data_IF_019532518129
#
_entry.id   IF_019532518129
#
_cell.length_a   1.000
_cell.length_b   1.000
_cell.length_c   1.000
_cell.angle_alpha   90.00
_cell.angle_beta   90.00
_cell.angle_gamma   90.00
#
_symmetry.space_group_name_H-M   'P 1'
#
loop_
_entity.id
_entity.type
_entity.pdbx_description
1 polymer ?
#
# COMPACT_ATOMS: atom_id res chain seq x y z
N UNK A 1 -52.18 -42.45 18.14
CA UNK A 1 -51.08 -42.97 17.78
C UNK A 1 -49.53 -42.08 17.82
N UNK A 2 -48.81 -42.65 18.66
CA UNK A 2 -47.81 -42.18 19.26
C UNK A 2 -46.91 -42.83 18.87
N UNK A 3 -45.78 -42.10 18.68
CA UNK A 3 -44.11 -41.87 18.11
C UNK A 3 -43.47 -42.09 19.11
N UNK A 4 -42.30 -42.88 19.39
CA UNK A 4 -41.28 -42.31 20.81
C UNK A 4 -40.77 -41.90 20.18
N UNK A 5 -39.50 -41.32 20.75
CA UNK A 5 -38.34 -40.59 20.39
C UNK A 5 -37.05 -41.72 20.52
N UNK A 6 -36.08 -41.22 19.44
CA UNK A 6 -35.15 -42.30 20.04
C UNK A 6 -34.07 -42.45 21.10
N UNK A 7 -33.51 -42.97 22.16
CA UNK A 7 -32.83 -42.51 22.82
C UNK A 7 -30.93 -42.15 22.39
N UNK A 8 -30.97 -41.42 23.11
CA UNK A 8 -29.14 -41.13 23.20
C UNK A 8 -28.65 -42.31 23.95
N UNK A 9 -27.66 -42.33 22.89
CA UNK A 9 -26.35 -43.55 23.49
C UNK A 9 -25.04 -42.85 23.08
N UNK A 10 -24.46 -42.86 24.42
CA UNK A 10 -23.39 -42.44 24.67
C UNK A 10 -22.10 -43.11 24.23
N UNK A 11 -21.54 -42.58 23.41
CA UNK A 11 -20.21 -43.50 23.09
C UNK A 11 -19.13 -42.87 24.00
N UNK A 12 -18.35 -44.20 24.26
CA UNK A 12 -17.36 -43.92 25.05
C UNK A 12 -15.82 -43.25 24.66
N UNK A 13 -15.58 -42.62 25.31
CA UNK A 13 -13.98 -42.63 24.91
C UNK A 13 -12.78 -43.32 24.64
N UNK A 14 -12.25 -43.35 23.56
CA UNK A 14 -11.28 -44.25 23.89
C UNK A 14 -10.25 -43.82 22.34
N UNK A 15 -8.85 -43.62 22.42
CA UNK A 15 -8.02 -43.80 21.45
C UNK A 15 -7.81 -42.30 20.33
N UNK A 16 -7.32 -41.39 20.65
CA UNK A 16 -6.99 -40.06 19.79
C UNK A 16 -5.20 -40.70 19.65
N UNK A 17 -4.85 -40.55 18.29
CA UNK A 17 -3.20 -40.65 17.95
C UNK A 17 -2.36 -39.20 18.13
N UNK A 18 -1.23 -39.36 18.71
CA UNK A 18 -0.62 -38.25 18.39
C UNK A 18 -0.32 -37.76 17.23
N UNK A 19 -0.53 -36.36 17.46
CA UNK A 19 -0.19 -35.85 15.81
C UNK A 19 1.70 -35.40 15.99
N UNK A 20 2.24 -35.80 15.16
CA UNK A 20 3.40 -35.59 15.07
C UNK A 20 3.72 -34.20 14.83
N UNK A 21 4.90 -33.21 15.88
CA UNK A 21 5.52 -32.09 15.59
C UNK A 21 5.97 -31.87 14.33
N UNK A 22 5.24 -31.30 13.77
CA UNK A 22 5.78 -30.12 12.84
C UNK A 22 6.96 -29.49 12.71
N UNK A 23 8.40 -29.88 12.90
CA UNK A 23 9.47 -28.74 13.24
C UNK A 23 9.28 -27.61 12.02
N UNK A 24 8.92 -26.81 11.52
CA UNK A 24 9.45 -25.52 10.98
C UNK A 24 10.85 -25.67 10.34
N UNK A 25 11.29 -26.04 8.68
CA UNK A 25 12.51 -26.22 8.42
C UNK A 25 12.73 -26.12 6.95
N UNK A 26 11.95 -24.95 6.93
CA UNK A 26 12.11 -24.15 5.05
C UNK A 26 12.06 -22.79 5.28
N UNK A 27 12.93 -21.96 5.12
CA UNK A 27 12.98 -20.25 5.41
C UNK A 27 11.89 -20.44 3.98
N UNK A 28 11.37 -19.25 3.56
CA UNK A 28 11.02 -18.37 2.09
C UNK A 28 12.25 -18.45 1.56
N UNK A 29 12.01 -18.51 0.09
CA UNK A 29 12.87 -17.94 -0.52
C UNK A 29 13.90 -16.68 -0.78
N UNK A 30 14.59 -16.14 -0.65
CA UNK A 30 14.81 -15.26 -0.79
C UNK A 30 15.05 -14.14 -2.13
N UNK A 31 14.12 -12.89 -2.31
CA UNK A 31 13.84 -12.51 -3.76
C UNK A 31 15.22 -11.81 -3.46
N UNK A 32 15.59 -12.28 -4.92
CA UNK A 32 17.51 -11.68 -4.98
C UNK A 32 17.03 -10.36 -5.56
N UNK A 33 17.23 -9.16 -4.88
CA UNK A 33 17.87 -8.08 -5.69
C UNK A 33 18.49 -7.91 -6.64
N UNK A 34 18.97 -8.07 -7.50
CA UNK A 34 20.29 -7.74 -8.84
C UNK A 34 21.04 -6.97 -8.22
N UNK A 35 22.11 -6.95 -8.19
CA UNK A 35 22.92 -5.66 -7.84
C UNK A 35 23.14 -4.49 -9.26
N UNK A 36 23.52 -3.68 -8.75
CA UNK A 36 23.41 -2.59 -9.97
C UNK A 36 24.46 -2.68 -11.37
N UNK A 37 24.35 -3.09 -12.44
CA UNK A 37 25.26 -3.38 -13.36
C UNK A 37 25.65 -1.76 -13.49
N UNK A 38 27.40 -1.74 -13.45
CA UNK A 38 27.61 -0.40 -13.52
C UNK A 38 28.05 -0.50 -15.59
N UNK A 39 27.09 -0.56 -16.35
CA UNK A 39 26.94 0.03 -17.88
C UNK A 39 27.76 1.60 -17.89
N UNK A 40 29.05 1.39 -18.57
CA UNK A 40 29.47 2.42 -18.99
C UNK A 40 29.08 3.25 -19.82
N UNK A 41 28.04 3.73 -20.08
CA UNK A 41 27.21 4.18 -21.10
C UNK A 41 27.85 5.21 -22.20
N UNK A 42 28.23 5.64 -23.07
CA UNK A 42 29.11 6.98 -23.87
C UNK A 42 28.09 8.06 -23.80
N UNK A 43 27.97 9.09 -23.12
CA UNK A 43 26.98 10.46 -23.31
C UNK A 43 26.75 10.77 -24.58
N UNK A 44 25.31 10.89 -25.01
CA UNK A 44 24.98 11.54 -25.98
C UNK A 44 25.63 13.06 -26.56
N UNK A 45 25.62 13.84 -27.22
CA UNK A 45 26.31 15.09 -27.39
C UNK A 45 25.12 16.25 -27.05
N UNK A 46 25.26 17.31 -26.86
CA UNK A 46 24.14 18.19 -26.15
C UNK A 46 23.43 18.99 -27.40
N UNK A 47 22.47 19.13 -26.83
CA UNK A 47 21.48 19.98 -28.05
C UNK A 47 22.28 21.32 -29.22
N UNK A 48 21.56 21.82 -29.51
CA UNK A 48 22.09 23.15 -30.18
C UNK A 48 21.86 24.22 -29.69
N UNK A 49 22.35 25.94 -29.04
CA UNK A 49 21.60 26.57 -28.19
C UNK A 49 20.62 27.27 -29.12
N UNK A 50 19.50 27.47 -28.35
CA UNK A 50 18.41 28.59 -29.35
C UNK A 50 18.95 29.34 -29.94
N UNK A 51 18.36 30.61 -30.86
CA UNK A 51 18.46 31.56 -31.19
C UNK A 51 18.20 32.73 -30.60
N UNK A 52 19.58 34.07 -30.42
CA UNK A 52 19.75 34.73 -29.71
C UNK A 52 18.19 35.78 -29.54
N UNK A 53 17.31 36.24 -28.58
CA UNK A 53 16.29 36.82 -28.49
C UNK A 53 16.74 38.29 -27.43
N UNK A 54 16.72 39.27 -28.91
CA UNK A 54 17.05 40.64 -28.24
C UNK A 54 16.91 40.89 -26.63
N UNK A 55 17.95 41.63 -26.22
CA UNK A 55 17.79 42.59 -24.83
C UNK A 55 16.53 43.20 -24.66
N UNK A 56 15.44 42.71 -23.70
CA UNK A 56 14.91 43.28 -22.73
C UNK A 56 14.92 43.59 -21.48
N UNK A 57 15.01 44.81 -21.08
CA UNK A 57 15.56 45.33 -20.03
C UNK A 57 14.80 44.73 -18.69
N UNK A 58 15.25 43.55 -18.07
CA UNK A 58 14.55 43.19 -16.79
C UNK A 58 14.79 44.43 -15.57
N UNK A 59 13.36 44.44 -15.52
CA UNK A 59 12.80 45.06 -13.81
C UNK A 59 12.77 43.73 -13.17
N UNK A 60 13.68 44.02 -12.23
CA UNK A 60 13.46 42.54 -11.00
C UNK A 60 12.04 43.42 -10.32
N UNK A 61 12.17 41.71 -10.35
CA UNK A 61 10.59 41.80 -9.40
C UNK A 61 10.96 41.38 -8.46
N UNK A 62 10.45 41.30 -6.99
CA UNK A 62 10.37 41.15 -5.64
C UNK A 62 10.95 39.82 -5.46
N UNK A 63 12.02 39.20 -5.29
CA UNK A 63 12.16 37.74 -4.45
C UNK A 63 11.48 37.93 -3.34
N UNK A 64 10.17 36.80 -3.45
CA UNK A 64 9.09 36.45 -2.51
C UNK A 64 10.26 36.16 -1.16
N UNK A 65 10.18 36.63 -0.64
CA UNK A 65 11.11 36.13 1.30
C UNK A 65 9.87 34.93 1.54
N UNK A 66 10.60 33.45 1.55
CA UNK A 66 10.39 32.25 2.34
C UNK A 66 10.79 33.01 3.81
N UNK A 67 9.89 33.03 4.47
CA UNK A 67 10.35 32.91 6.02
C UNK A 67 10.76 32.03 6.79
N UNK A 68 11.81 31.61 6.90
CA UNK A 68 12.47 30.11 7.70
C UNK A 68 11.92 29.39 8.63
N UNK A 69 10.69 29.84 8.70
CA UNK A 69 10.74 29.82 10.64
C UNK A 69 9.01 29.88 11.24
N UNK A 70 8.04 29.56 9.78
CA UNK A 70 7.02 29.63 10.32
C UNK A 70 6.53 28.27 10.47
N UNK A 71 5.69 28.01 12.07
CA UNK A 71 5.63 26.79 12.61
C UNK A 71 4.79 26.29 11.72
N UNK A 72 4.78 25.07 11.59
CA UNK A 72 3.94 24.40 10.26
C UNK A 72 2.49 24.20 11.28
N UNK A 73 1.23 25.07 10.73
CA UNK A 73 -0.13 24.75 11.51
C UNK A 73 -0.38 23.19 11.00
N UNK A 74 -0.07 22.33 10.78
CA UNK A 74 -0.44 21.12 11.16
C UNK A 74 0.37 20.16 10.18
N UNK A 75 0.46 18.64 10.68
CA UNK A 75 1.02 17.76 10.05
C UNK A 75 0.47 16.83 9.31
N UNK A 76 0.82 16.61 8.77
CA UNK A 76 -0.07 15.26 7.36
C UNK A 76 0.56 13.96 7.57
N UNK A 77 0.12 12.58 7.62
CA UNK A 77 0.56 11.42 7.74
C UNK A 77 0.41 10.71 6.62
N UNK A 78 1.13 9.94 5.68
CA UNK A 78 0.93 9.18 4.63
C UNK A 78 0.66 7.32 4.97
N UNK A 79 0.17 6.87 5.54
CA UNK A 79 0.28 5.21 5.44
C UNK A 79 0.50 4.76 4.38
N UNK A 80 1.88 3.50 3.88
CA UNK A 80 1.51 2.95 2.84
C UNK A 80 1.78 1.76 3.32
N UNK A 81 0.52 0.51 2.71
CA UNK A 81 0.66 -0.37 2.98
C UNK A 81 0.60 -1.39 2.24
N UNK A 82 1.09 -2.56 2.45
CA UNK A 82 0.92 -3.76 1.50
C UNK A 82 0.04 -4.56 1.35
N UNK A 83 -0.71 -4.87 0.35
CA UNK A 83 -1.91 -6.08 0.22
C UNK A 83 -1.45 -6.98 0.83
N UNK A 84 -2.78 -7.90 1.48
CA UNK A 84 -2.39 -9.38 2.61
C UNK A 84 -2.04 -10.53 2.01
N UNK A 85 -2.22 -11.41 2.15
CA UNK A 85 -1.40 -12.87 1.95
C UNK A 85 -2.16 -13.50 0.96
N UNK A 86 -1.95 -13.40 -0.40
CA UNK A 86 -2.46 -14.27 -1.42
C UNK A 86 -2.77 -15.54 -1.82
N UNK A 87 -3.73 -15.93 -2.66
CA UNK A 87 -4.17 -17.86 -2.73
C UNK A 87 -2.94 -17.79 -3.44
N UNK A 88 -2.11 -17.27 -4.44
CA UNK A 88 -1.15 -17.69 -5.39
C UNK A 88 -0.31 -18.38 -4.47
N UNK A 89 0.15 -17.59 -3.38
CA UNK A 89 1.40 -18.19 -2.66
C UNK A 89 1.13 -19.46 -1.58
N UNK A 90 -0.10 -19.96 -1.64
CA UNK A 90 -0.46 -20.88 -0.85
C UNK A 90 -1.34 -22.13 -1.50
N UNK A 91 -1.66 -21.94 -3.00
CA UNK A 91 -2.23 -23.11 -3.92
C UNK A 91 -1.56 -23.04 -5.16
N UNK A 92 -0.38 -24.15 -5.12
CA UNK A 92 0.15 -23.94 -6.12
C UNK A 92 -0.46 -24.06 -7.76
N UNK A 93 -1.65 -24.49 -7.48
CA UNK A 93 -2.20 -25.49 -9.15
C UNK A 93 -3.50 -23.45 -9.15
N UNK A 94 -3.30 -22.81 -8.39
CA UNK A 94 -3.98 -21.80 -8.44
C UNK A 94 -4.08 -20.80 -9.85
N UNK A 95 -3.12 -20.79 -10.07
CA UNK A 95 -2.00 -19.98 -11.60
C UNK A 95 -2.93 -20.60 -12.59
N UNK A 96 -2.74 -22.41 -12.71
CA UNK A 96 -3.32 -22.83 -14.12
C UNK A 96 -4.80 -22.74 -13.99
N UNK A 97 -5.51 -22.75 -13.10
CA UNK A 97 -6.74 -22.96 -13.16
C UNK A 97 -8.12 -21.53 -12.83
N UNK A 98 -7.31 -20.39 -12.60
CA UNK A 98 -7.43 -19.39 -12.22
C UNK A 98 -8.20 -18.51 -13.38
N UNK A 99 -9.59 -17.73 -13.83
CA UNK A 99 -9.62 -17.04 -14.49
C UNK A 99 -8.69 -15.76 -14.86
N UNK A 100 -8.39 -14.88 -13.70
CA UNK A 100 -7.33 -14.00 -13.76
C UNK A 100 -6.08 -14.56 -13.18
N UNK A 101 -5.12 -15.06 -13.60
CA UNK A 101 -3.99 -15.44 -12.88
C UNK A 101 -3.38 -14.26 -12.01
N UNK A 102 -3.27 -13.33 -12.71
CA UNK A 102 -2.20 -11.56 -12.24
C UNK A 102 -3.26 -11.33 -11.20
N UNK A 103 -4.40 -11.66 -11.01
CA UNK A 103 -5.48 -11.02 -9.92
C UNK A 103 -5.59 -12.09 -8.73
N UNK A 104 -5.18 -12.55 -7.92
CA UNK A 104 -5.12 -13.38 -7.13
C UNK A 104 -5.98 -12.79 -5.96
N UNK A 105 -7.13 -13.86 -5.22
CA UNK A 105 -7.14 -13.24 -4.01
C UNK A 105 -6.75 -13.21 -2.66
N UNK A 106 -6.98 -12.73 -1.57
CA UNK A 106 -6.63 -12.67 -0.55
C UNK A 106 -7.16 -14.51 0.14
N UNK A 107 -5.85 -14.79 0.98
CA UNK A 107 -6.80 -16.49 1.81
C UNK A 107 -6.86 -15.46 3.00
N UNK A 108 -7.98 -16.07 3.78
CA UNK A 108 -8.26 -16.41 4.62
C UNK A 108 -7.58 -15.49 6.00
N UNK A 109 -6.29 -16.13 6.14
CA UNK A 109 -5.35 -15.57 6.76
C UNK A 109 -4.92 -14.33 6.69
N UNK A 110 -5.16 -14.04 5.34
CA UNK A 110 -4.72 -12.64 4.75
C UNK A 110 -5.81 -11.58 5.06
N UNK A 111 -7.29 -11.98 5.14
CA UNK A 111 -8.17 -10.59 5.41
C UNK A 111 -7.85 -11.01 6.68
N UNK A 112 -7.76 -11.67 7.64
CA UNK A 112 -7.59 -11.63 9.16
C UNK A 112 -6.21 -10.83 9.51
N UNK A 113 -5.43 -11.41 8.65
CA UNK A 113 -3.78 -10.29 8.84
C UNK A 113 -4.31 -8.64 8.79
N UNK A 114 -5.01 -8.32 7.94
CA UNK A 114 -5.80 -6.99 7.31
C UNK A 114 -6.65 -6.37 8.13
N UNK A 115 -7.23 -6.95 8.84
CA UNK A 115 -8.37 -6.53 9.60
C UNK A 115 -7.45 -6.00 10.64
N UNK A 116 -6.75 -6.97 11.38
CA UNK A 116 -5.89 -6.85 12.60
C UNK A 116 -4.62 -5.74 12.49
N UNK A 117 -4.38 -5.69 11.06
CA UNK A 117 -3.65 -4.21 10.82
C UNK A 117 -4.61 -3.13 10.76
N UNK A 118 -5.52 -3.13 10.44
CA UNK A 118 -6.47 -1.70 10.39
C UNK A 118 -6.52 -1.79 12.12
N UNK A 119 -7.24 -2.57 12.89
CA UNK A 119 -7.09 -2.62 14.32
C UNK A 119 -5.83 -1.66 14.72
N UNK A 120 -4.78 -2.51 14.91
CA UNK A 120 -3.36 -1.97 15.00
C UNK A 120 -2.86 -0.26 14.14
N UNK A 121 -3.29 -0.04 13.40
CA UNK A 121 -3.71 1.17 13.46
C UNK A 121 -3.82 2.15 14.04
N UNK A 122 -5.69 1.83 14.10
CA UNK A 122 -6.27 2.70 14.95
C UNK A 122 -6.09 2.72 16.27
N UNK A 123 -5.27 2.02 17.18
CA UNK A 123 -4.96 2.13 17.97
C UNK A 123 -3.85 2.59 18.40
N UNK A 124 -2.65 2.64 17.49
CA UNK A 124 -1.43 3.14 17.36
C UNK A 124 -0.59 4.02 16.76
N UNK A 125 -1.70 4.87 15.77
CA UNK A 125 -1.10 5.60 15.84
C UNK A 125 -0.57 6.88 16.12
N UNK A 126 -2.09 7.46 17.23
CA UNK A 126 -2.03 8.47 17.48
C UNK A 126 -2.81 9.56 16.65
N UNK A 127 -3.40 9.51 15.09
CA UNK A 127 -4.11 10.22 14.43
C UNK A 127 -5.03 9.51 13.70
N UNK A 128 -6.43 10.41 13.32
CA UNK A 128 -7.28 9.53 12.84
C UNK A 128 -6.58 9.55 10.87
N UNK A 129 -7.00 8.16 10.51
CA UNK A 129 -6.72 8.32 9.01
C UNK A 129 -8.19 8.67 8.59
N UNK A 130 -8.10 9.68 7.77
CA UNK A 130 -9.28 10.43 6.93
C UNK A 130 -10.09 9.64 5.92
N UNK A 131 -8.85 8.99 5.14
CA UNK A 131 -8.93 8.52 3.38
C UNK A 131 -8.12 7.70 3.62
N UNK A 132 -8.57 6.30 2.60
CA UNK A 132 -8.28 5.09 2.29
C UNK A 132 -8.41 5.36 0.86
N UNK A 133 -6.53 4.92 0.08
CA UNK A 133 -6.58 5.04 -1.35
C UNK A 133 -6.29 3.72 -1.47
N UNK A 134 -7.03 2.77 -2.99
CA UNK A 134 -6.30 1.75 -2.93
C UNK A 134 -6.20 1.33 -4.01
N UNK A 135 -5.42 0.48 -4.38
CA UNK A 135 -4.74 0.13 -5.73
C UNK A 135 -5.90 -0.97 -6.54
N UNK A 136 -6.35 -1.16 -7.70
CA UNK A 136 -7.85 -1.86 -8.54
C UNK A 136 -7.61 -3.11 -8.29
N UNK A 137 -6.07 -3.74 -8.02
CA UNK A 137 -6.04 -5.57 -7.61
C UNK A 137 -6.51 -5.82 -6.75
N UNK A 138 -7.82 -6.67 -7.03
CA UNK A 138 -8.51 -7.51 -5.91
C UNK A 138 -8.03 -7.65 -4.52
N UNK A 139 -6.47 -7.99 -4.38
CA UNK A 139 -5.85 -8.44 -2.71
C UNK A 139 -6.07 -7.25 -2.60
N UNK A 140 -5.97 -6.06 -3.10
CA UNK A 140 -5.28 -4.43 -2.40
C UNK A 140 -6.84 -4.22 -1.94
N UNK A 141 -7.71 -4.53 -3.06
CA UNK A 141 -9.42 -3.73 -2.33
C UNK A 141 -10.07 -4.93 -1.29
N UNK A 142 -9.48 -6.03 -1.21
CA UNK A 142 -9.74 -6.85 0.02
C UNK A 142 -9.36 -6.43 1.44
N UNK A 143 -8.11 -6.51 1.06
CA UNK A 143 -6.89 -5.89 2.73
C UNK A 143 -7.39 -4.21 2.59
N UNK A 144 -7.84 -3.14 2.02
CA UNK A 144 -8.69 -2.02 2.03
C UNK A 144 -10.12 -2.46 2.83
N UNK A 145 -11.17 -3.46 2.13
CA UNK A 145 -12.43 -3.66 3.03
C UNK A 145 -11.98 -4.00 4.22
N UNK A 146 -11.48 -4.78 5.16
CA UNK A 146 -10.66 -5.70 6.01
C UNK A 146 -9.98 -3.97 6.94
N UNK A 147 -9.07 -3.62 6.32
CA UNK A 147 -8.55 -2.28 7.50
C UNK A 147 -9.59 -1.27 7.58
N UNK A 148 -10.61 -0.95 6.27
CA UNK A 148 -11.58 -0.08 6.61
C UNK A 148 -12.43 -0.18 7.62
N UNK A 149 -12.87 -1.86 7.97
CA UNK A 149 -13.84 -1.87 8.50
C UNK A 149 -13.11 -1.83 10.10
N UNK A 150 -11.76 -2.13 10.44
CA UNK A 150 -11.38 -2.17 11.64
C UNK A 150 -11.28 -0.53 11.98
N UNK A 151 -11.20 0.52 10.94
CA UNK A 151 -10.66 1.47 11.28
C UNK A 151 -11.99 2.34 11.97
N UNK A 152 -12.61 2.13 11.03
CA UNK A 152 -14.45 2.52 11.25
C UNK A 152 -15.20 1.79 12.49
N UNK A 153 -14.67 0.65 13.11
CA UNK A 153 -15.49 -0.10 13.62
C UNK A 153 -15.94 1.03 15.48
N UNK A 154 -16.84 0.48 15.52
CA UNK A 154 -17.84 1.52 17.02
C UNK A 154 -17.73 -0.06 17.82
N UNK A 155 -17.43 0.67 19.45
CA UNK A 155 -17.61 -0.41 20.27
C UNK A 155 -16.53 -1.99 19.92
N UNK A 156 -15.19 -1.68 19.35
CA UNK A 156 -13.99 -2.84 19.15
C UNK A 156 -13.96 -3.68 20.45
N UNK A 157 -14.82 -3.87 21.32
CA UNK A 157 -13.89 -3.88 23.07
C UNK A 157 -13.66 -5.60 23.00
N UNK A 158 -13.64 -6.36 21.91
CA UNK A 158 -13.65 -7.92 21.72
C UNK A 158 -12.11 -7.61 20.88
N UNK A 159 -11.04 -7.65 21.60
CA UNK A 159 -9.37 -7.87 21.51
C UNK A 159 -9.28 -9.21 20.52
N UNK A 160 -10.70 -10.34 21.19
CA UNK A 160 -9.98 -11.61 20.20
C UNK A 160 -10.59 -11.45 18.69
N UNK A 161 -12.01 -10.71 18.50
CA UNK A 161 -12.33 -11.09 17.33
C UNK A 161 -11.08 -10.21 16.45
N UNK A 162 -11.03 -11.44 14.95
CA UNK A 162 -10.16 -11.35 14.08
C UNK A 162 -10.98 -11.25 12.88
N UNK A 163 -11.85 -10.97 12.79
CA UNK A 163 -12.94 -10.55 11.41
C UNK A 163 -13.91 -9.53 11.59
N UNK A 164 -14.34 -8.61 10.48
CA UNK A 164 -15.38 -7.60 10.45
C UNK A 164 -16.83 -7.95 10.20
N UNK A 165 -17.09 -9.50 10.21
CA UNK A 165 -18.48 -9.94 10.12
C UNK A 165 -19.31 -9.51 11.05
N UNK A 166 -18.85 -9.23 11.95
CA UNK A 166 -20.18 -8.84 13.17
C UNK A 166 -19.81 -7.02 13.82
N UNK A 167 -18.94 -6.54 12.97
CA UNK A 167 -18.35 -4.96 13.64
C UNK A 167 -19.26 -4.13 13.21
N UNK A 168 -20.65 -3.34 13.93
CA UNK A 168 -20.49 -2.25 14.01
C UNK A 168 -19.74 -1.22 13.55
N UNK A 169 -19.35 -0.28 12.41
CA UNK A 169 -19.33 0.16 12.15
C UNK A 169 -19.76 1.75 11.33
N UNK A 170 -19.18 2.89 11.78
CA UNK A 170 -18.94 4.36 11.59
C UNK A 170 -18.60 4.65 9.95
N UNK A 171 -19.10 4.47 8.77
CA UNK A 171 -18.77 4.89 7.60
C UNK A 171 -18.61 6.20 7.36
N UNK A 172 -18.69 7.13 8.37
CA UNK A 172 -18.26 8.82 8.23
C UNK A 172 -17.11 9.09 8.28
N UNK A 173 -16.47 7.80 9.39
CA UNK A 173 -14.79 8.47 9.91
C UNK A 173 -13.84 8.52 9.01
N UNK A 174 -14.03 7.79 7.51
CA UNK A 174 -13.44 8.09 6.71
C UNK A 174 -13.81 7.51 5.66
N UNK A 175 -13.03 8.02 4.28
CA UNK A 175 -13.16 7.88 2.72
C UNK A 175 -12.30 7.09 2.05
N UNK A 176 -13.13 6.48 0.74
CA UNK A 176 -12.39 5.39 0.28
C UNK A 176 -12.55 6.17 -1.02
N UNK A 177 -11.24 5.27 -1.95
CA UNK A 177 -11.58 5.69 -3.78
C UNK A 177 -10.59 4.58 -4.38
N UNK A 178 -10.53 4.14 -5.24
CA UNK A 178 -9.62 3.93 -5.72
C UNK A 178 -8.99 4.58 -6.60
N UNK A 179 -7.26 4.14 -6.64
CA UNK A 179 -6.46 4.91 -7.73
C UNK A 179 -5.75 4.00 -8.44
N UNK A 180 -5.37 4.48 -9.70
CA UNK A 180 -4.80 3.58 -10.65
C UNK A 180 -3.12 3.48 -10.72
N UNK A 181 -2.39 5.21 -10.17
CA UNK A 181 -1.33 4.99 -9.63
C UNK A 181 -0.97 4.16 -8.59
N UNK A 182 -1.68 3.73 -7.71
CA UNK A 182 -1.41 2.43 -7.05
C UNK A 182 -1.28 1.37 -7.27
N UNK A 183 -1.52 0.96 -8.39
CA UNK A 183 -1.54 -0.76 -9.34
C UNK A 183 -0.14 -1.39 -9.23
N UNK A 184 0.08 -2.32 -9.16
CA UNK A 184 0.98 -3.36 -9.30
C UNK A 184 2.08 -2.82 -10.32
N UNK A 185 3.79 -3.11 -10.16
CA UNK A 185 4.52 -2.98 -11.65
C UNK A 185 3.69 -3.57 -12.35
N UNK A 186 3.15 -3.21 -13.61
CA UNK A 186 2.49 -3.72 -14.72
C UNK A 186 3.44 -4.21 -15.85
N UNK A 187 4.77 -5.00 -15.33
CA UNK A 187 5.84 -5.61 -16.07
C UNK A 187 5.92 -7.20 -15.57
N UNK A 188 6.67 -7.63 -16.54
CA UNK A 188 7.25 -9.25 -15.69
C UNK A 188 7.67 -9.54 -14.68
N UNK A 189 8.27 -8.52 -13.93
CA UNK A 189 9.23 -8.93 -12.61
C UNK A 189 8.11 -8.93 -11.70
N UNK A 190 6.83 -8.32 -11.75
CA UNK A 190 5.93 -8.73 -10.48
C UNK A 190 4.85 -9.41 -10.90
N UNK A 191 4.70 -9.59 -12.53
CA UNK A 191 3.24 -9.91 -13.02
C UNK A 191 3.68 -11.43 -14.18
N UNK A 192 4.05 -12.01 -13.81
CA UNK A 192 4.40 -13.54 -14.58
C UNK A 192 3.35 -13.83 -15.48
N UNK A 193 2.02 -14.08 -15.56
CA UNK A 193 1.25 -13.92 -16.49
C UNK A 193 -0.07 -13.16 -16.82
N UNK A 194 0.39 -12.33 -17.24
CA UNK A 194 -0.60 -11.04 -17.36
C UNK A 194 -1.68 -11.40 -18.43
N UNK A 195 -2.80 -10.75 -18.61
CA UNK A 195 -4.21 -10.79 -19.78
C UNK A 195 -3.53 -11.26 -21.15
N UNK A 196 -3.76 -12.04 -21.89
CA UNK A 196 -3.31 -11.98 -23.14
C UNK A 196 -3.63 -11.09 -24.35
N UNK A 197 -4.79 -10.49 -24.05
CA UNK A 197 -5.62 -9.43 -24.68
C UNK A 197 -5.27 -8.22 -23.97
N UNK A 198 -4.65 -7.53 -23.13
CA UNK A 198 -4.45 -6.55 -22.37
C UNK A 198 -5.25 -6.20 -21.58
N UNK A 199 -6.72 -6.69 -21.36
CA UNK A 199 -7.73 -6.22 -20.57
C UNK A 199 -7.38 -6.61 -19.61
N UNK A 200 -7.20 -5.73 -18.06
CA UNK A 200 -6.95 -6.36 -16.72
C UNK A 200 -8.02 -6.47 -16.03
N UNK A 201 -9.24 -6.42 -16.29
CA UNK A 201 -10.68 -6.74 -16.34
C UNK A 201 -11.13 -6.00 -14.65
N UNK A 202 -10.55 -4.68 -14.81
CA UNK A 202 -10.79 -4.08 -13.41
C UNK A 202 -12.18 -3.19 -13.69
N UNK A 203 -13.59 -4.19 -13.30
CA UNK A 203 -15.08 -3.50 -13.46
C UNK A 203 -14.70 -2.53 -11.63
N UNK A 204 -14.70 -1.12 -11.99
CA UNK A 204 -14.22 -0.13 -10.48
C UNK A 204 -15.69 -0.10 -9.98
N UNK A 205 -17.08 -0.61 -10.48
CA UNK A 205 -18.41 -0.65 -9.93
C UNK A 205 -18.28 -2.09 -9.06
N UNK A 206 -17.54 -2.89 -9.90
CA UNK A 206 -17.56 -4.00 -8.69
C UNK A 206 -16.49 -4.15 -7.91
N UNK A 207 -15.60 -3.60 -7.52
CA UNK A 207 -14.48 -3.44 -6.79
C UNK A 207 -15.01 -2.59 -5.68
N UNK A 208 -15.37 -1.35 -6.11
CA UNK A 208 -16.00 -0.85 -5.05
C UNK A 208 -17.21 -1.10 -4.06
N UNK A 209 -18.26 -2.37 -4.74
CA UNK A 209 -19.15 -3.25 -3.87
C UNK A 209 -18.74 -3.95 -3.19
N UNK A 210 -16.95 -4.31 -3.13
CA UNK A 210 -16.38 -5.36 -1.98
C UNK A 210 -15.99 -4.24 -0.84
N UNK A 211 -15.88 -2.70 -1.34
CA UNK A 211 -15.89 -1.59 0.24
C UNK A 211 -17.11 -1.72 1.25
N UNK A 212 -16.60 -1.25 2.27
CA UNK A 212 -17.50 -0.97 3.38
C UNK A 212 -18.78 0.21 3.22
N UNK A 213 -19.89 -0.30 2.96
CA UNK A 213 -20.99 0.36 2.30
C UNK A 213 -21.40 1.92 3.30
N UNK A 214 -21.33 2.59 2.21
CA UNK A 214 -21.15 4.26 2.48
C UNK A 214 -19.90 5.09 2.71
N UNK A 215 -18.46 3.83 2.98
CA UNK A 215 -17.33 4.67 3.09
C UNK A 215 -16.88 5.20 1.61
N UNK A 216 -17.35 4.73 0.44
CA UNK A 216 -16.84 5.20 -0.66
C UNK A 216 -17.26 6.58 -1.29
N UNK A 217 -16.07 7.37 -2.16
CA UNK A 217 -16.26 8.70 -2.78
C UNK A 217 -16.45 8.87 -3.40
N UNK A 218 -17.32 8.83 -4.30
CA UNK A 218 -17.90 9.08 -5.60
C UNK A 218 -17.65 10.32 -6.21
N UNK A 219 -17.07 11.72 -5.19
CA UNK A 219 -17.23 12.87 -6.12
C UNK A 219 -15.84 13.08 -6.25
N UNK A 220 -14.70 12.50 -6.39
CA UNK A 220 -13.07 12.72 -6.04
C UNK A 220 -13.01 11.86 -7.53
N UNK A 221 -12.25 12.73 -8.62
CA UNK A 221 -11.16 11.74 -9.53
C UNK A 221 -10.33 11.36 -9.43
N UNK A 222 -9.63 10.13 -9.93
CA UNK A 222 -8.61 9.53 -9.71
C UNK A 222 -7.38 10.95 -9.93
N UNK A 223 -6.25 10.55 -9.40
CA UNK A 223 -4.68 10.97 -10.06
C UNK A 223 -4.75 10.52 -11.27
N UNK A 224 -4.49 9.14 -11.32
CA UNK A 224 -4.16 8.41 -12.81
C UNK A 224 -5.58 8.15 -13.71
N UNK A 225 -6.20 8.39 -14.72
CA UNK A 225 -7.50 8.51 -15.54
C UNK A 225 -7.35 6.92 -15.62
N UNK A 226 -6.02 6.36 -16.59
CA UNK A 226 -5.91 4.98 -16.93
C UNK A 226 -5.20 4.38 -16.12
N UNK A 227 -5.32 3.19 -15.83
CA UNK A 227 -3.69 2.24 -15.82
C UNK A 227 -2.64 2.70 -16.51
N UNK A 228 -1.54 2.21 -16.03
CA UNK A 228 -0.16 2.58 -16.31
C UNK A 228 0.07 1.49 -17.51
N UNK A 229 0.97 1.83 -18.53
CA UNK A 229 1.43 0.76 -19.51
C UNK A 229 1.76 -0.76 -19.28
N UNK A 230 1.61 -1.78 -20.17
CA UNK A 230 2.07 -2.74 -19.89
C UNK A 230 3.38 -2.56 -20.15
N UNK A 231 3.99 -3.31 -19.51
CA UNK A 231 5.95 -3.33 -20.02
C UNK A 231 6.62 -2.07 -19.35
N UNK A 232 6.09 -1.26 -18.23
CA UNK A 232 6.95 -0.41 -17.94
C UNK A 232 7.72 -0.83 -17.01
N UNK A 233 8.79 -0.40 -16.94
CA UNK A 233 10.34 -0.29 -16.54
C UNK A 233 10.13 -0.39 -15.06
N UNK A 234 10.95 -1.54 -14.52
CA UNK A 234 11.16 -1.16 -12.76
C UNK A 234 11.55 0.33 -12.21
N UNK A 235 12.57 0.91 -12.67
CA UNK A 235 12.62 2.20 -12.80
C UNK A 235 11.52 3.21 -12.96
N UNK A 236 10.59 3.14 -13.99
CA UNK A 236 9.57 3.68 -14.71
C UNK A 236 8.20 3.72 -13.05
N UNK A 237 8.26 2.04 -12.71
CA UNK A 237 6.98 1.70 -11.96
C UNK A 237 7.48 2.72 -10.45
N UNK A 238 9.07 2.45 -10.12
CA UNK A 238 9.16 3.64 -8.91
C UNK A 238 8.98 4.99 -8.79
N UNK A 239 9.50 5.22 -9.93
CA UNK A 239 9.08 6.73 -10.08
C UNK A 239 7.44 7.08 -10.06
N UNK A 240 6.92 6.19 -10.73
CA UNK A 240 5.70 6.42 -10.66
C UNK A 240 4.99 6.54 -9.51
N UNK A 241 5.43 5.13 -8.63
CA UNK A 241 4.84 5.17 -6.85
C UNK A 241 5.45 6.42 -6.14
N UNK A 242 6.77 7.33 -6.18
CA UNK A 242 6.99 8.30 -5.67
C UNK A 242 6.45 9.50 -5.94
N UNK A 243 5.80 9.48 -7.08
CA UNK A 243 4.78 10.82 -7.43
C UNK A 243 3.67 10.56 -7.68
N UNK A 244 3.31 9.48 -7.07
CA UNK A 244 1.77 9.20 -6.84
C UNK A 244 1.78 9.76 -5.40
N UNK A 245 2.56 8.75 -4.74
CA UNK A 245 2.36 9.38 -3.15
C UNK A 245 2.51 10.86 -2.93
N UNK A 246 2.84 11.61 -3.35
CA UNK A 246 3.05 12.92 -3.38
C UNK A 246 2.21 13.32 -3.83
N UNK A 247 1.23 13.52 -5.56
CA UNK A 247 0.44 13.35 -5.69
C UNK A 247 -0.88 13.48 -4.84
N UNK A 248 -0.84 12.39 -4.06
CA UNK A 248 -2.25 12.08 -3.06
C UNK A 248 -2.09 12.80 -2.46
N UNK A 249 -1.16 12.94 -1.58
CA UNK A 249 -0.84 13.94 0.09
C UNK A 249 -1.10 15.11 -0.50
N UNK A 250 -0.44 15.92 -1.51
CA UNK A 250 -1.04 17.52 -2.07
C UNK A 250 -2.52 17.48 -2.69
N UNK A 251 -3.33 15.93 -3.02
CA UNK A 251 -4.16 16.38 -3.31
C UNK A 251 -4.79 16.59 -1.86
N UNK A 252 -4.70 16.51 -0.64
CA UNK A 252 -5.46 15.90 0.29
C UNK A 252 -4.23 16.52 1.25
N UNK A 253 -4.40 17.99 1.55
CA UNK A 253 -3.54 18.16 2.35
C UNK A 253 -3.90 18.44 3.59
N UNK A 254 -4.76 18.36 3.77
CA UNK A 254 -5.66 18.51 5.24
C UNK A 254 -5.63 16.79 5.81
N UNK A 255 -5.85 16.02 5.26
CA UNK A 255 -6.06 14.65 5.50
C UNK A 255 -4.92 13.61 5.91
N UNK A 256 -5.22 12.90 6.94
CA UNK A 256 -4.35 11.70 7.02
C UNK A 256 -4.78 10.71 6.31
N UNK A 257 -3.65 9.68 5.31
CA UNK A 257 -4.12 9.25 3.83
C UNK A 257 -3.44 7.52 4.68
N UNK A 258 -4.06 6.84 3.75
CA UNK A 258 -4.00 5.41 3.62
C UNK A 258 -3.49 5.09 2.48
N UNK A 259 -2.85 4.17 2.27
CA UNK A 259 -2.29 4.26 0.72
C UNK A 259 -2.42 2.54 0.44
N UNK A 260 -3.23 1.53 0.11
CA UNK A 260 -2.76 -0.02 0.12
C UNK A 260 -2.57 -0.25 -1.14
N UNK A 261 -1.41 -0.50 -1.54
CA UNK A 261 -0.67 -1.23 -2.76
C UNK A 261 0.17 -2.31 -2.54
N UNK A 262 1.11 -2.38 -3.38
CA UNK A 262 2.04 -3.51 -3.54
C UNK A 262 3.26 -3.89 -2.53
N UNK A 263 4.60 -4.58 -2.27
CA UNK A 263 5.50 -4.60 -1.82
C UNK A 263 6.54 -3.42 -2.40
N UNK A 264 6.30 -3.21 -3.48
CA UNK A 264 7.35 -2.17 -4.47
C UNK A 264 7.05 -0.61 -4.00
N UNK A 265 5.51 -0.82 -3.95
CA UNK A 265 5.31 0.66 -3.57
C UNK A 265 5.39 1.34 -2.46
N UNK A 266 5.39 0.19 -1.12
CA UNK A 266 5.96 0.63 0.14
C UNK A 266 7.22 -0.07 0.45
N UNK A 267 8.25 -0.64 -0.21
CA UNK A 267 9.61 -0.11 -1.04
C UNK A 267 9.67 1.32 -1.14
N UNK A 268 8.97 1.75 -2.00
CA UNK A 268 9.27 2.70 -2.34
C UNK A 268 9.39 4.26 -1.67
N UNK A 269 7.95 4.08 -0.54
CA UNK A 269 7.82 4.83 0.06
C UNK A 269 8.80 4.86 1.36
N UNK A 270 9.53 4.04 1.20
CA UNK A 270 11.22 3.86 2.02
C UNK A 270 12.00 4.57 1.93
N UNK A 271 12.60 4.04 0.39
CA UNK A 271 13.85 4.46 -0.36
C UNK A 271 13.74 5.99 -1.23
N UNK A 272 12.69 6.31 -1.29
CA UNK A 272 12.24 7.49 -1.90
C UNK A 272 12.07 8.59 -0.75
N UNK A 273 12.22 8.38 0.71
CA UNK A 273 11.66 9.65 1.54
C UNK A 273 12.67 9.37 2.50
N UNK A 274 13.60 8.13 2.64
CA UNK A 274 14.65 8.00 3.52
C UNK A 274 16.01 7.97 2.45
N UNK A 275 17.02 8.77 2.83
CA UNK A 275 18.50 8.55 2.48
C UNK A 275 18.92 7.55 2.19
N UNK A 276 19.86 7.41 0.74
CA UNK A 276 20.33 6.13 1.42
C UNK A 276 20.14 4.74 1.90
N UNK A 277 18.51 4.62 1.82
CA UNK A 277 18.09 3.26 2.51
C UNK A 277 17.71 2.48 0.90
N UNK A 278 18.07 1.25 1.47
CA UNK A 278 17.78 0.03 0.50
C UNK A 278 16.59 -0.80 1.22
N UNK A 279 15.78 -1.16 0.72
CA UNK A 279 14.57 -2.31 1.79
C UNK A 279 14.88 -3.23 0.60
N UNK A 280 14.52 -4.51 1.40
CA UNK A 280 14.89 -5.53 0.90
C UNK A 280 13.81 -6.95 1.39
N UNK A 281 12.99 -6.34 2.74
CA UNK A 281 11.69 -7.55 2.86
C UNK A 281 10.81 -6.48 3.40
N UNK A 282 9.53 -6.93 2.70
CA UNK A 282 7.86 -5.84 2.73
C UNK A 282 7.27 -7.19 2.91
N UNK A 283 6.93 -7.33 3.89
CA UNK A 283 5.42 -8.49 4.99
C UNK A 283 4.51 -8.17 3.90
N UNK A 284 3.91 -9.36 4.29
CA UNK A 284 1.85 -8.81 4.35
C UNK A 284 1.41 -8.09 5.39
N UNK A 285 0.43 -6.93 4.37
CA UNK A 285 0.36 -6.09 5.92
C UNK A 285 1.40 -5.19 5.96
N UNK A 286 2.30 -5.15 6.04
CA UNK A 286 3.75 -4.14 6.21
C UNK A 286 2.97 -2.86 6.02
N UNK A 287 3.32 -1.77 6.72
CA UNK A 287 3.06 -0.59 6.49
C UNK A 287 4.25 0.85 6.70
N UNK A 288 4.86 1.52 6.18
CA UNK A 288 5.68 3.02 6.27
C UNK A 288 4.67 3.53 7.04
N UNK A 289 5.15 4.55 7.72
CA UNK A 289 4.46 6.12 8.16
C UNK A 289 5.24 7.31 7.37
N UNK A 290 4.79 8.16 7.01
CA UNK A 290 5.66 9.45 6.12
C UNK A 290 4.58 10.38 7.17
N UNK A 291 5.05 11.29 7.30
CA UNK A 291 5.05 12.53 8.13
C UNK A 291 5.84 14.02 7.21
N UNK A 292 4.63 14.90 6.81
CA UNK A 292 5.24 16.30 6.30
C UNK A 292 4.71 17.76 7.00
N UNK A 293 5.00 18.47 7.74
CA UNK A 293 5.03 19.53 7.55
C UNK A 293 3.70 20.44 6.43
N UNK A 294 2.86 20.99 7.05
CA UNK A 294 1.84 21.40 6.22
C UNK A 294 1.55 22.94 6.52
N UNK A 295 2.09 23.99 5.67
CA UNK A 295 2.30 25.73 5.83
C UNK A 295 0.79 26.14 5.33
N UNK A 296 -0.20 26.41 5.66
CA UNK A 296 -1.16 27.01 5.44
C UNK A 296 -1.00 28.62 5.06
N UNK A 297 -1.31 28.94 3.88
CA UNK A 297 -1.81 30.60 3.41
C UNK A 297 -2.47 30.81 2.60
N UNK A 298 -3.44 31.20 3.33
CA UNK A 298 -4.93 32.39 3.08
C UNK A 298 -5.45 30.76 1.95
N UNK A 299 -5.51 30.82 0.99
CA UNK A 299 -6.83 29.87 0.59
C UNK A 299 -5.46 28.69 -0.19
N UNK A 300 -4.38 28.99 0.17
CA UNK A 300 -3.43 27.98 -0.74
C UNK A 300 -2.59 27.13 0.72
N UNK A 301 -1.69 25.92 0.20
CA UNK A 301 -0.29 25.57 1.33
C UNK A 301 0.71 25.54 0.39
N UNK A 302 1.33 25.38 1.53
CA UNK A 302 2.75 24.76 0.95
C UNK A 302 3.16 23.37 2.03
N UNK A 303 3.84 22.79 1.18
CA UNK A 303 4.27 20.90 2.09
C UNK A 303 5.86 21.14 2.14
N UNK A 304 6.68 21.06 3.25
CA UNK A 304 7.69 20.50 3.93
C UNK A 304 7.44 19.31 2.99
N UNK A 305 9.31 18.74 3.22
CA UNK A 305 9.38 17.15 3.01
C UNK A 305 8.85 16.32 3.76
N UNK A 306 8.49 15.00 2.94
CA UNK A 306 8.63 13.59 4.20
C UNK A 306 9.49 13.65 4.51
N UNK A 307 9.24 13.02 6.07
CA UNK A 307 10.23 12.36 7.49
C UNK A 307 9.80 11.25 7.32
N UNK A 308 10.28 9.73 7.63
CA UNK A 308 10.11 8.71 7.50
C UNK A 308 10.06 8.06 8.88
N UNK A 309 8.81 8.06 9.88
CA UNK A 309 8.47 7.31 10.87
C UNK A 309 8.97 6.43 11.22
N UNK A 310 8.93 5.45 10.24
CA UNK A 310 8.62 3.79 10.72
C UNK A 310 9.78 3.18 10.95
N UNK A 311 9.74 2.52 12.04
CA UNK A 311 10.65 2.11 12.99
C UNK A 311 10.56 0.20 11.93
N UNK A 312 12.29 0.19 11.80
CA UNK A 312 12.10 -1.30 11.46
C UNK A 312 11.87 -2.28 12.42
N UNK A 313 11.30 -3.47 12.16
CA UNK A 313 11.13 -4.29 12.94
C UNK A 313 9.67 -4.39 13.80
N UNK A 314 8.88 -3.00 13.72
CA UNK A 314 7.45 -3.01 13.72
C UNK A 314 6.69 -2.90 13.07
N UNK A 315 6.99 -2.51 11.97
CA UNK A 315 6.00 -2.47 10.65
C UNK A 315 5.84 -3.85 9.40
N UNK A 316 6.40 -4.68 9.67
CA UNK A 316 7.09 -5.65 8.68
C UNK A 316 7.98 -5.36 7.34
N UNK A 317 8.62 -4.17 7.51
CA UNK A 317 9.63 -3.31 6.79
C UNK A 317 10.91 -3.81 7.00
N UNK A 318 11.87 -4.42 6.55
CA UNK A 318 12.91 -4.56 6.47
C UNK A 318 14.30 -3.85 5.77
N UNK A 319 14.85 -3.00 6.03
CA UNK A 319 15.78 -1.89 5.16
C UNK A 319 17.32 -1.66 6.23
N UNK A 320 18.03 -1.26 5.19
CA UNK A 320 19.98 -1.38 5.64
C UNK A 320 19.85 0.20 4.96
N UNK A 321 19.84 1.28 6.07
CA UNK A 321 20.75 2.27 5.50
C UNK A 321 22.41 1.93 5.33
N UNK A 322 22.82 2.96 3.59
CA UNK A 322 23.60 2.53 3.47
C UNK A 322 24.88 3.20 3.76
N UNK A 323 24.84 3.96 5.06
CA UNK A 323 25.83 4.53 5.91
C UNK A 323 26.47 3.10 6.80
N UNK A 324 26.30 2.23 6.64
CA UNK A 324 26.18 1.02 7.13
C UNK A 324 27.12 -0.13 5.82
N UNK A 325 27.30 -0.19 5.05
CA UNK A 325 27.32 -1.43 3.98
C UNK A 325 28.92 -0.80 3.54
N UNK A 326 29.49 0.59 3.95
CA UNK A 326 30.92 1.73 4.27
C UNK A 326 31.82 1.07 5.02
N UNK A 327 31.43 0.37 6.10
CA UNK A 327 32.56 0.09 7.12
C UNK A 327 32.95 -1.10 7.39
N UNK A 328 32.28 -2.05 6.31
CA UNK A 328 32.35 -3.19 6.44
C UNK A 328 33.09 -4.05 5.36
N UNK A 329 34.75 -3.51 4.75
CA UNK A 329 35.17 -4.15 3.56
C UNK A 329 36.47 -2.90 3.98
#
# INVERSE_FOLDING_TARGET
>A
MSFPLPEIRSISTSFLPSLPTITRKTPPFPIVVSPPLHIRTRRPPPPPPPPSAARRHRRRLPMASSDPQADPQRRQHVIVMRHGDRIDNFEPLWVSTAARPWDPPLVEAGLVRAFCTGRKLRDKLGFPIHRVLVSPFLRCVQTASEAVSALCAVDDDDLTATTSAALSIDPSRLKVSIEYGLCEMLNREAIKFPPKDGDWGFDISELEALLPTGTVDHTVERVYKQMPQWEETVLGARARYEQIIVALADKYPSENLLLVTHGEGVGVSVSAFLKDATVYEVEYCAYSNLERPIFLKDESFTAGNFELLTNPGQTGISYLPSSRLSDGL
#
